data_IF_923096350660
#
_entry.id   IF_923096350660
#
_cell.length_a   1.000
_cell.length_b   1.000
_cell.length_c   1.000
_cell.angle_alpha   90.00
_cell.angle_beta   90.00
_cell.angle_gamma   90.00
#
_symmetry.space_group_name_H-M   'P 1'
#
loop_
_entity.id
_entity.type
_entity.pdbx_description
1 polymer ?
#
# COMPACT_ATOMS: atom_id res chain seq x y z
N UNK A 1 9.17 61.49 7.81
CA UNK A 1 8.19 62.26 9.09
C UNK A 1 7.71 60.74 9.99
N UNK A 2 8.96 59.89 10.98
CA UNK A 2 8.96 59.80 12.16
C UNK A 2 7.87 60.23 12.68
N UNK A 3 7.84 59.45 13.59
CA UNK A 3 7.28 58.45 15.09
C UNK A 3 7.45 57.48 15.33
N UNK A 4 8.78 56.67 15.40
CA UNK A 4 9.06 56.00 16.84
C UNK A 4 8.70 55.75 18.18
N UNK A 5 8.95 55.02 18.94
CA UNK A 5 8.62 54.21 20.10
C UNK A 5 7.85 53.74 20.56
N UNK A 6 8.20 52.00 20.64
CA UNK A 6 8.71 51.10 21.76
C UNK A 6 7.98 51.24 23.24
N UNK A 7 7.47 49.60 23.43
CA UNK A 7 8.14 49.33 24.45
C UNK A 7 7.65 48.26 24.65
N UNK A 8 8.44 46.70 24.58
CA UNK A 8 8.65 45.83 26.28
C UNK A 8 7.71 44.80 26.57
N UNK A 9 8.14 43.83 26.35
CA UNK A 9 7.42 42.39 26.75
C UNK A 9 8.06 40.99 26.57
N UNK A 10 8.81 41.17 27.74
CA UNK A 10 9.80 39.64 27.50
C UNK A 10 8.38 38.92 28.73
N UNK A 11 7.95 37.59 28.36
CA UNK A 11 7.71 36.62 29.46
C UNK A 11 8.08 35.23 28.59
N UNK A 12 9.45 34.74 28.99
CA UNK A 12 9.61 33.96 30.46
C UNK A 12 8.48 32.38 29.99
N UNK A 13 9.64 31.55 30.41
CA UNK A 13 9.45 29.91 30.52
C UNK A 13 8.16 29.49 31.34
N UNK A 14 7.70 28.29 30.73
CA UNK A 14 6.56 27.01 31.03
C UNK A 14 6.90 26.20 29.93
N UNK A 15 7.73 25.14 30.30
CA UNK A 15 7.48 23.62 30.95
C UNK A 15 6.13 23.31 31.09
N UNK A 16 5.68 22.30 29.91
CA UNK A 16 4.34 21.42 29.57
C UNK A 16 4.76 19.96 29.83
N UNK A 17 5.80 19.81 30.43
CA UNK A 17 6.43 18.02 30.30
C UNK A 17 5.05 17.28 31.17
N UNK A 18 4.00 17.29 31.07
CA UNK A 18 2.84 16.26 32.02
C UNK A 18 3.20 14.88 31.78
N UNK A 19 4.12 14.39 31.84
CA UNK A 19 4.38 13.20 32.19
C UNK A 19 3.24 12.52 33.77
N UNK A 20 2.07 12.58 33.43
CA UNK A 20 1.39 12.15 34.95
C UNK A 20 1.60 10.48 34.55
N UNK A 21 2.26 9.82 35.70
CA UNK A 21 2.65 8.80 36.03
C UNK A 21 2.64 8.76 37.11
N UNK A 22 1.38 7.68 37.75
CA UNK A 22 1.07 7.50 39.31
C UNK A 22 -0.18 7.29 39.25
N UNK A 23 -0.23 5.98 39.46
CA UNK A 23 -1.31 5.02 40.09
C UNK A 23 -1.08 5.54 41.79
N UNK A 24 -2.65 6.39 41.64
CA UNK A 24 -3.52 6.35 42.93
C UNK A 24 -4.92 6.26 42.47
N UNK A 25 -5.28 4.89 42.30
CA UNK A 25 -7.00 4.61 41.99
C UNK A 25 -7.75 4.87 43.50
N UNK A 26 -8.53 5.55 43.75
CA UNK A 26 -9.76 5.79 44.91
C UNK A 26 -10.07 4.39 45.31
N UNK A 27 -10.56 3.81 46.09
CA UNK A 27 -11.89 2.60 46.04
C UNK A 27 -13.28 3.32 45.87
N UNK A 28 -13.74 2.99 44.87
CA UNK A 28 -15.10 3.24 44.45
C UNK A 28 -15.53 3.79 43.13
N UNK A 29 -14.18 3.79 42.24
CA UNK A 29 -14.62 4.75 41.16
C UNK A 29 -14.52 2.99 40.02
N UNK A 30 -15.33 2.71 38.90
CA UNK A 30 -14.99 2.14 37.93
C UNK A 30 -14.33 2.31 36.89
N UNK A 31 -12.94 1.99 36.81
CA UNK A 31 -12.38 1.23 35.69
C UNK A 31 -12.52 1.57 34.31
N UNK A 32 -12.95 2.69 33.58
CA UNK A 32 -13.36 2.42 32.59
C UNK A 32 -12.16 1.76 31.58
N UNK A 33 -12.57 0.35 30.52
CA UNK A 33 -11.78 -0.56 30.25
C UNK A 33 -10.65 0.09 29.12
N UNK A 34 -9.49 -0.09 30.00
CA UNK A 34 -8.53 0.23 29.40
C UNK A 34 -8.48 -0.11 27.62
N UNK A 35 -8.75 0.71 26.98
CA UNK A 35 -8.79 0.12 25.46
C UNK A 35 -7.65 -0.37 24.73
N UNK A 36 -7.50 -1.02 24.93
CA UNK A 36 -5.87 -2.05 24.58
C UNK A 36 -5.51 -1.11 23.31
N UNK A 37 -4.08 -0.63 23.50
CA UNK A 37 -3.87 0.14 22.33
C UNK A 37 -3.76 -0.42 21.00
N UNK A 38 -4.28 -0.25 19.78
CA UNK A 38 -4.07 -0.83 18.52
C UNK A 38 -2.70 -0.90 18.52
N UNK A 39 -2.05 -2.63 18.27
CA UNK A 39 -0.83 -2.54 17.39
C UNK A 39 -0.66 -1.21 16.32
N UNK A 40 0.45 -0.34 16.18
CA UNK A 40 0.88 0.07 15.65
C UNK A 40 0.86 -0.41 14.08
N UNK A 41 -0.04 -0.16 13.36
CA UNK A 41 -0.09 -0.02 11.99
C UNK A 41 1.39 0.34 11.08
N UNK A 42 1.43 -0.92 10.51
CA UNK A 42 2.70 -0.77 10.11
C UNK A 42 2.96 -0.35 8.88
N UNK A 43 3.11 0.91 8.63
CA UNK A 43 2.99 1.69 7.45
C UNK A 43 3.80 0.75 6.34
N UNK A 44 3.10 0.13 5.27
CA UNK A 44 4.27 -0.56 4.42
C UNK A 44 5.11 0.33 3.71
N UNK A 45 6.65 -0.50 3.81
CA UNK A 45 7.77 0.81 2.86
C UNK A 45 7.31 1.01 1.71
N UNK A 46 7.81 2.22 0.96
CA UNK A 46 7.55 2.62 -0.10
C UNK A 46 8.36 1.92 -0.75
N UNK A 47 7.86 1.24 -1.60
CA UNK A 47 8.54 0.26 -2.89
C UNK A 47 9.00 1.16 -4.35
N UNK A 48 10.49 1.24 -4.11
CA UNK A 48 11.16 1.54 -5.26
C UNK A 48 11.53 0.79 -6.36
N UNK A 49 10.28 0.90 -7.40
CA UNK A 49 10.41 -0.06 -8.93
C UNK A 49 11.97 0.77 -9.47
N UNK A 50 12.64 -0.42 -10.41
CA UNK A 50 13.43 0.00 -11.16
C UNK A 50 13.09 0.71 -12.24
N UNK A 51 13.69 1.21 -13.16
CA UNK A 51 12.69 1.97 -14.37
C UNK A 51 12.44 0.82 -15.44
N UNK A 52 11.96 0.36 -16.07
CA UNK A 52 11.70 -0.80 -16.16
C UNK A 52 11.13 -0.50 -17.98
N UNK A 53 11.46 -1.49 -19.11
CA UNK A 53 11.26 -0.71 -20.81
C UNK A 53 9.83 -1.04 -20.96
N UNK A 54 9.43 -0.04 -21.81
CA UNK A 54 8.23 -0.42 -22.37
C UNK A 54 8.30 -1.34 -23.58
N UNK A 55 8.62 -2.50 -23.14
CA UNK A 55 8.35 -3.98 -23.84
C UNK A 55 7.69 -4.31 -24.72
N UNK A 56 6.33 -3.59 -24.86
CA UNK A 56 5.13 -3.48 -25.56
C UNK A 56 4.97 -3.04 -26.62
N UNK A 57 6.35 -2.15 -26.71
CA UNK A 57 6.30 -1.40 -27.64
C UNK A 57 7.89 -1.61 -28.74
N UNK A 58 8.48 -2.49 -27.85
CA UNK A 58 9.90 -2.99 -28.81
C UNK A 58 10.04 -3.70 -29.93
N UNK A 59 10.12 -3.53 -30.78
CA UNK A 59 10.22 -4.19 -32.31
C UNK A 59 11.25 -5.09 -31.97
N UNK A 60 12.02 -5.41 -31.36
CA UNK A 60 13.59 -6.64 -31.38
C UNK A 60 12.65 -7.72 -30.21
N UNK A 61 12.28 -8.87 -30.87
CA UNK A 61 11.78 -10.13 -30.20
C UNK A 61 12.66 -10.36 -28.43
N UNK A 62 13.84 -10.37 -28.84
CA UNK A 62 14.67 -10.71 -27.70
C UNK A 62 14.68 -9.57 -26.64
N UNK A 63 14.62 -7.95 -27.12
CA UNK A 63 14.12 -6.76 -26.13
C UNK A 63 13.20 -7.07 -25.67
N UNK A 64 11.90 -7.59 -26.28
CA UNK A 64 10.74 -7.61 -25.97
C UNK A 64 10.67 -8.49 -24.59
N UNK A 65 11.19 -9.80 -25.13
CA UNK A 65 11.23 -11.07 -23.86
C UNK A 65 11.69 -10.18 -22.45
N UNK A 66 13.15 -10.09 -23.34
CA UNK A 66 14.44 -9.62 -21.65
C UNK A 66 13.11 -8.53 -21.37
N UNK A 67 12.75 -7.51 -21.68
CA UNK A 67 11.60 -6.18 -21.01
C UNK A 67 10.52 -7.35 -20.08
N UNK A 68 10.09 -8.26 -20.93
CA UNK A 68 8.76 -8.53 -20.22
C UNK A 68 9.14 -9.68 -18.74
N UNK A 69 10.08 -9.82 -18.80
CA UNK A 69 10.57 -10.86 -17.98
C UNK A 69 11.28 -10.18 -16.63
N UNK A 70 12.05 -9.25 -16.67
CA UNK A 70 12.27 -8.20 -15.68
C UNK A 70 11.42 -7.72 -15.42
N UNK A 71 10.01 -7.50 -16.00
CA UNK A 71 8.90 -6.70 -15.25
C UNK A 71 8.20 -7.97 -14.48
N UNK A 72 8.09 -9.38 -14.82
CA UNK A 72 7.76 -9.97 -14.17
C UNK A 72 8.15 -10.77 -13.25
N UNK A 73 9.45 -10.63 -13.10
CA UNK A 73 10.24 -10.51 -12.15
C UNK A 73 10.40 -9.43 -10.94
N UNK A 74 10.47 -8.58 -11.39
CA UNK A 74 10.03 -7.49 -10.45
C UNK A 74 8.63 -7.77 -9.80
N UNK A 75 7.64 -7.99 -10.75
CA UNK A 75 6.35 -7.94 -9.75
C UNK A 75 6.40 -8.90 -8.96
N UNK A 76 6.78 -10.31 -9.38
CA UNK A 76 6.64 -11.33 -8.48
C UNK A 76 7.70 -11.19 -7.06
N UNK A 77 8.59 -10.50 -6.86
CA UNK A 77 9.68 -10.54 -6.35
C UNK A 77 8.86 -9.94 -4.92
N UNK A 78 8.11 -8.28 -5.60
CA UNK A 78 7.42 -7.35 -4.68
C UNK A 78 5.84 -7.93 -4.19
N UNK A 79 5.20 -8.67 -4.84
CA UNK A 79 3.82 -8.93 -4.64
C UNK A 79 4.00 -9.74 -3.24
N UNK A 80 3.37 -9.47 -2.36
CA UNK A 80 3.58 -10.62 -0.93
C UNK A 80 2.12 -10.93 -0.46
N UNK A 81 1.82 -11.81 0.09
CA UNK A 81 0.65 -12.36 0.53
C UNK A 81 0.49 -11.51 1.68
N UNK A 82 -0.81 -10.61 1.80
CA UNK A 82 -0.67 -9.29 2.60
C UNK A 82 -0.77 -10.21 4.05
N UNK A 83 -0.59 -9.91 4.65
CA UNK A 83 -0.81 -10.54 6.63
C UNK A 83 -2.53 -10.01 6.92
N UNK A 84 -3.29 -9.06 6.92
CA UNK A 84 -4.17 -8.42 6.69
C UNK A 84 -4.86 -9.87 5.92
N UNK A 85 -4.80 -10.31 5.09
CA UNK A 85 -5.83 -11.02 4.41
C UNK A 85 -5.84 -12.41 4.74
N UNK A 86 -4.79 -12.92 5.99
CA UNK A 86 -4.56 -13.85 6.50
C UNK A 86 -5.92 -14.29 7.76
N UNK A 87 -6.65 -15.38 8.00
CA UNK A 87 -7.41 -15.91 9.42
C UNK A 87 -7.12 -15.39 10.79
N UNK A 88 -7.47 -14.85 11.23
CA UNK A 88 -6.98 -14.84 12.79
C UNK A 88 -6.98 -16.21 13.31
N UNK A 89 -5.60 -16.04 14.36
CA UNK A 89 -5.61 -17.14 14.99
C UNK A 89 -7.04 -17.82 15.61
N UNK A 90 -8.03 -17.47 15.67
CA UNK A 90 -9.09 -18.11 16.76
C UNK A 90 -10.26 -18.24 15.18
N UNK A 91 -9.63 -17.85 14.25
CA UNK A 91 -10.70 -18.25 13.12
C UNK A 91 -10.26 -19.31 11.77
N UNK A 92 -9.46 -20.45 12.34
CA UNK A 92 -8.83 -21.61 11.54
C UNK A 92 -9.53 -22.16 10.27
N UNK A 93 -11.01 -21.84 10.59
CA UNK A 93 -11.59 -22.15 9.29
C UNK A 93 -12.36 -21.12 7.90
N UNK A 94 -11.21 -20.10 8.30
CA UNK A 94 -11.98 -19.12 7.92
C UNK A 94 -10.87 -19.28 5.92
N UNK A 95 -11.72 -19.42 4.76
CA UNK A 95 -10.94 -19.66 3.71
C UNK A 95 -9.90 -18.26 3.44
N UNK A 96 -8.16 -18.37 2.81
CA UNK A 96 -7.47 -17.70 1.96
C UNK A 96 -8.01 -17.25 1.24
N UNK A 97 -8.27 -16.46 0.65
CA UNK A 97 -8.27 -15.73 -0.80
C UNK A 97 -7.00 -15.89 -1.96
N UNK A 98 -6.98 -17.45 -2.80
CA UNK A 98 -6.24 -17.48 -3.43
C UNK A 98 -6.32 -17.21 -4.97
N UNK A 99 -5.13 -17.06 -6.02
CA UNK A 99 -6.13 -16.86 -7.41
C UNK A 99 -4.86 -15.97 -8.17
N UNK A 100 -5.85 -15.63 -9.15
CA UNK A 100 -5.07 -14.33 -9.92
C UNK A 100 -6.26 -12.78 -10.06
N UNK A 101 -5.33 -12.03 -10.03
CA UNK A 101 -6.40 -10.81 -9.84
C UNK A 101 -5.50 -9.94 -11.28
N UNK A 102 -6.41 -9.27 -11.96
CA UNK A 102 -6.16 -8.94 -13.23
C UNK A 102 -6.71 -7.29 -13.11
N UNK A 103 -5.18 -6.96 -13.48
CA UNK A 103 -4.94 -5.23 -12.99
C UNK A 103 -4.88 -4.51 -14.01
N UNK A 104 -6.12 -3.42 -14.41
CA UNK A 104 -5.11 -2.69 -15.45
C UNK A 104 -4.52 -1.32 -14.73
N UNK A 105 -3.08 -1.29 -15.46
CA UNK A 105 -2.15 0.07 -15.17
C UNK A 105 -2.49 0.90 -16.82
N UNK A 106 -2.35 1.98 -16.64
CA UNK A 106 -2.31 3.42 -16.87
C UNK A 106 -0.73 3.86 -16.79
N UNK A 107 -0.13 3.88 -17.93
CA UNK A 107 1.10 4.33 -18.37
C UNK A 107 1.49 5.15 -18.98
N UNK A 108 1.69 6.63 -17.77
CA UNK A 108 1.74 8.21 -18.41
C UNK A 108 2.66 8.31 -19.45
N UNK A 109 2.76 9.05 -20.21
CA UNK A 109 4.36 10.00 -20.87
C UNK A 109 5.51 9.66 -20.08
N UNK A 110 5.06 9.91 -18.81
CA UNK A 110 6.37 10.33 -18.04
C UNK A 110 6.83 9.37 -17.28
N UNK A 111 6.17 8.06 -17.96
CA UNK A 111 6.74 6.77 -17.34
C UNK A 111 5.80 6.03 -16.19
N UNK A 112 5.17 7.21 -15.37
CA UNK A 112 4.43 6.74 -13.60
C UNK A 112 3.21 5.92 -14.43
N UNK A 113 2.68 5.07 -13.50
CA UNK A 113 1.54 4.61 -13.35
C UNK A 113 0.83 5.36 -12.93
N UNK A 114 -0.49 5.83 -13.17
CA UNK A 114 -1.77 6.55 -12.90
C UNK A 114 -2.13 5.97 -11.09
N UNK A 115 -2.32 6.78 -10.03
CA UNK A 115 -2.95 6.14 -9.48
C UNK A 115 -4.47 6.04 -8.95
N UNK A 116 -5.24 5.17 -8.04
CA UNK A 116 -5.01 4.09 -8.12
C UNK A 116 -5.07 2.69 -9.37
N UNK A 117 -4.04 1.92 -9.85
CA UNK A 117 -4.25 1.04 -10.74
C UNK A 117 -5.72 0.31 -10.65
N UNK A 118 -6.60 -0.04 -11.35
CA UNK A 118 -8.23 -0.59 -11.77
C UNK A 118 -8.18 -2.02 -11.22
N UNK A 119 -9.15 -2.40 -10.72
CA UNK A 119 -9.02 -4.24 -10.77
C UNK A 119 -10.13 -4.00 -11.28
N UNK A 120 -9.78 -5.40 -12.94
CA UNK A 120 -10.46 -5.83 -13.60
C UNK A 120 -11.16 -7.05 -13.29
N UNK A 121 -10.67 -7.88 -13.08
CA UNK A 121 -11.45 -9.16 -13.21
C UNK A 121 -10.82 -10.05 -11.83
N UNK A 122 -11.49 -10.98 -11.20
CA UNK A 122 -10.47 -11.59 -10.29
C UNK A 122 -11.15 -13.37 -10.33
N UNK A 123 -9.95 -14.14 -10.79
CA UNK A 123 -10.30 -15.30 -10.77
C UNK A 123 -9.20 -15.88 -9.57
N UNK A 124 -10.51 -16.34 -8.36
CA UNK A 124 -9.68 -17.03 -7.30
C UNK A 124 -10.76 -18.16 -7.28
N UNK A 125 -9.77 -19.19 -6.56
CA UNK A 125 -9.60 -20.63 -6.46
C UNK A 125 -11.41 -21.06 -6.09
N UNK A 126 -11.57 -20.03 -5.25
CA UNK A 126 -13.81 -20.22 -4.88
C UNK A 126 -13.94 -19.46 -5.32
N UNK A 127 -15.47 -19.22 -5.55
CA UNK A 127 -16.29 -17.93 -5.68
C UNK A 127 -15.96 -17.01 -4.77
N UNK A 128 -15.90 -15.45 -4.79
CA UNK A 128 -15.35 -14.67 -4.34
C UNK A 128 -16.90 -14.48 -2.90
N UNK A 129 -17.71 -14.55 -3.06
CA UNK A 129 -18.60 -14.79 -1.79
C UNK A 129 -18.03 -15.77 -0.64
N UNK A 130 -17.49 -16.61 -0.86
CA UNK A 130 -16.62 -17.52 -0.27
C UNK A 130 -15.69 -17.06 1.21
N UNK A 131 -14.83 -15.75 0.47
CA UNK A 131 -13.99 -14.85 0.92
C UNK A 131 -14.47 -14.15 1.83
N UNK A 132 -13.67 -13.44 3.27
CA UNK A 132 -14.00 -12.42 3.66
C UNK A 132 -13.75 -11.24 2.93
N UNK A 133 -14.83 -10.13 2.90
CA UNK A 133 -14.63 -8.71 1.81
C UNK A 133 -13.43 -8.56 2.67
N UNK A 134 -12.50 -8.23 3.76
CA UNK A 134 -11.39 -7.56 4.06
C UNK A 134 -10.51 -8.16 3.56
N UNK A 135 -10.52 -9.63 3.18
CA UNK A 135 -9.16 -10.43 3.04
C UNK A 135 -9.31 -10.08 1.62
N UNK A 136 -10.14 -9.79 0.76
CA UNK A 136 -9.90 -9.71 -0.85
C UNK A 136 -9.51 -8.21 -0.87
N UNK A 137 -10.35 -6.84 -0.40
CA UNK A 137 -9.49 -5.88 -0.22
C UNK A 137 -8.13 -5.66 0.35
N UNK A 138 -7.83 -6.51 1.23
CA UNK A 138 -6.16 -6.59 1.21
C UNK A 138 -5.55 -7.08 0.05
N UNK A 139 -6.11 -8.08 -0.72
CA UNK A 139 -5.45 -8.64 -1.87
C UNK A 139 -4.75 -7.60 -2.83
N UNK A 140 -6.70 -6.79 -3.14
CA UNK A 140 -6.66 -5.54 -4.34
C UNK A 140 -5.93 -4.24 -3.55
N UNK A 141 -5.36 -4.20 -2.57
CA UNK A 141 -4.44 -3.06 -1.64
C UNK A 141 -3.06 -3.36 -2.14
N UNK A 142 -3.05 -4.54 -1.95
CA UNK A 142 -1.59 -5.32 -2.24
C UNK A 142 -1.60 -5.42 -4.11
N UNK A 143 -2.00 -5.47 -4.88
CA UNK A 143 -1.66 -5.39 -5.92
C UNK A 143 -2.14 -3.87 -6.70
N UNK A 144 -2.66 -3.13 -5.87
CA UNK A 144 -2.69 -1.43 -6.27
C UNK A 144 -1.33 -0.86 -6.07
N UNK A 145 -0.72 -1.30 -4.95
CA UNK A 145 0.43 -1.10 -4.21
C UNK A 145 2.18 -1.52 -5.06
N UNK A 146 1.59 -2.79 -5.45
CA UNK A 146 3.20 -3.28 -6.26
C UNK A 146 3.33 -2.52 -7.53
N UNK A 147 1.87 -2.70 -8.69
CA UNK A 147 1.66 -2.11 -9.51
C UNK A 147 1.53 -0.31 -9.88
N UNK A 148 1.06 -0.34 -8.92
CA UNK A 148 1.49 1.84 -8.97
C UNK A 148 2.25 1.95 -8.37
N UNK A 149 3.49 1.39 -7.58
CA UNK A 149 4.51 1.65 -7.55
C UNK A 149 5.55 1.76 -8.93
N UNK A 150 5.28 0.66 -10.15
CA UNK A 150 6.05 0.55 -11.24
C UNK A 150 6.39 2.15 -11.87
N UNK A 151 7.68 1.99 -12.68
CA UNK A 151 8.12 2.87 -13.22
C UNK A 151 8.94 2.21 -14.47
N UNK A 152 8.33 3.62 -15.59
CA UNK A 152 8.82 2.95 -17.10
C UNK A 152 10.00 4.10 -17.71
N UNK A 153 10.59 3.62 -18.71
CA UNK A 153 11.08 4.92 -19.43
C UNK A 153 9.88 5.78 -20.21
N UNK A 154 10.37 6.61 -20.13
CA UNK A 154 9.80 7.82 -20.63
C UNK A 154 9.40 8.00 -22.11
N UNK A 155 8.42 8.48 -22.51
CA UNK A 155 8.15 7.81 -24.02
C UNK A 155 6.92 9.34 -24.68
N UNK A 156 7.34 9.42 -25.65
CA UNK A 156 6.58 10.88 -26.25
C UNK A 156 5.18 9.76 -26.74
N UNK A 157 4.87 8.69 -26.95
CA UNK A 157 4.00 8.42 -27.03
C UNK A 157 2.35 8.53 -26.01
N UNK A 158 1.23 8.76 -26.53
CA UNK A 158 0.25 8.69 -25.78
C UNK A 158 -0.02 7.99 -24.35
N UNK A 159 -0.69 8.26 -23.58
CA UNK A 159 -0.80 7.20 -22.56
C UNK A 159 -0.99 5.61 -22.62
N UNK A 160 -0.42 4.59 -22.00
CA UNK A 160 -0.64 3.39 -22.28
C UNK A 160 -1.78 2.84 -21.48
N UNK A 161 -1.98 1.37 -21.16
CA UNK A 161 -2.70 0.93 -20.90
C UNK A 161 -2.53 -0.91 -20.75
N UNK A 162 -2.20 -1.98 -20.11
CA UNK A 162 -1.98 -2.99 -19.65
C UNK A 162 -3.14 -3.53 -18.90
N UNK A 163 -2.64 -4.92 -18.93
CA UNK A 163 -3.49 -5.46 -18.09
C UNK A 163 -2.82 -6.82 -17.54
N UNK A 164 -1.94 -6.26 -15.89
CA UNK A 164 -1.10 -7.18 -15.30
C UNK A 164 -2.07 -8.44 -14.57
N UNK A 165 -1.88 -9.61 -14.83
CA UNK A 165 -2.22 -10.70 -13.90
C UNK A 165 -1.53 -10.64 -12.46
N UNK A 166 -1.54 -10.47 -11.57
CA UNK A 166 -0.82 -10.67 -10.45
C UNK A 166 -1.49 -12.09 -9.60
N UNK A 167 -0.68 -13.42 -9.33
CA UNK A 167 -1.03 -14.50 -8.82
C UNK A 167 -0.50 -14.25 -7.12
N UNK A 168 -2.04 -14.59 -6.52
CA UNK A 168 -1.23 -14.79 -5.00
C UNK A 168 -1.70 -16.14 -4.37
N UNK A 169 -0.60 -16.46 -3.75
CA UNK A 169 -0.42 -18.07 -2.82
C UNK A 169 -0.27 -17.53 -1.66
N UNK A 170 -1.12 -18.49 -0.83
CA UNK A 170 -0.93 -18.83 0.74
C UNK A 170 0.30 -19.71 0.79
N UNK A 171 1.36 -19.09 1.40
CA UNK A 171 2.26 -19.48 1.98
C UNK A 171 2.12 -20.08 3.36
#
# INVERSE_FOLDING_TARGET
MIIRLALLGALLLAAGAAQAQEGYAAPGFPMLPHRRPLPPATTPLPLRSPVLPRFWHETDPTRQAAGRDQFFEFVSAQAQYPESARPAPDQPNVLMPTGRIFVSIQVRPNGSVRQPPRIVRRELTQPEAAYPPPAIRALDTEAQRVLGALRFVRSPATQDSLVVPMRFIAK
#
